data_IF_471970237209
#
_entry.id   IF_471970237209
#
_cell.length_a   1.000
_cell.length_b   1.000
_cell.length_c   1.000
_cell.angle_alpha   90.00
_cell.angle_beta   90.00
_cell.angle_gamma   90.00
#
_symmetry.space_group_name_H-M   'P 1'
#
loop_
_entity.id
_entity.type
_entity.pdbx_description
1 polymer ?
#
# COMPACT_ATOMS: atom_id res chain seq x y z
N UNK A 1 -9.43 26.41 -0.75
CA UNK A 1 -8.33 25.91 -0.35
C UNK A 1 -9.61 25.75 1.14
N UNK A 2 -9.96 24.39 1.84
CA UNK A 2 -10.76 24.69 2.89
C UNK A 2 -9.74 25.00 3.92
N UNK A 3 -8.49 24.64 4.36
CA UNK A 3 -7.84 25.18 5.52
C UNK A 3 -7.16 27.08 5.80
N UNK A 4 -7.31 27.53 4.36
CA UNK A 4 -7.48 28.95 4.41
C UNK A 4 -8.81 29.67 5.31
N UNK A 5 -9.88 28.62 4.81
CA UNK A 5 -11.28 29.04 5.41
C UNK A 5 -11.19 28.78 6.78
N UNK A 6 -10.48 28.22 7.54
CA UNK A 6 -10.62 28.01 9.10
C UNK A 6 -11.57 26.58 8.88
N UNK A 7 -11.55 25.84 8.23
CA UNK A 7 -12.11 24.43 7.85
C UNK A 7 -11.33 23.09 9.05
N UNK A 8 -11.61 22.36 8.80
CA UNK A 8 -10.98 20.81 9.57
C UNK A 8 -10.81 20.02 8.38
N UNK A 9 -9.51 19.86 8.25
CA UNK A 9 -9.18 19.06 6.85
C UNK A 9 -8.79 17.71 7.34
N UNK A 10 -8.72 16.56 6.41
CA UNK A 10 -8.64 15.11 6.40
C UNK A 10 -7.38 14.82 5.60
N UNK A 11 -6.64 14.34 6.48
CA UNK A 11 -5.06 13.78 5.70
C UNK A 11 -4.83 12.42 5.79
N UNK A 12 -4.78 11.62 5.06
CA UNK A 12 -4.94 10.23 4.95
C UNK A 12 -3.37 9.91 4.25
N UNK A 13 -2.65 9.23 5.47
CA UNK A 13 -1.16 8.26 4.80
C UNK A 13 -1.66 7.07 4.09
N UNK A 14 -1.57 6.80 2.82
CA UNK A 14 -1.68 5.52 2.10
C UNK A 14 -0.81 5.33 1.44
N UNK A 15 -0.69 3.73 2.46
CA UNK A 15 1.40 2.71 1.98
C UNK A 15 1.51 2.19 2.94
N UNK A 16 2.90 1.64 2.81
CA UNK A 16 2.99 0.23 3.45
C UNK A 16 3.96 0.88 5.21
N UNK A 17 4.94 0.04 5.31
CA UNK A 17 5.29 -0.14 6.59
C UNK A 17 6.53 1.36 6.72
N UNK A 18 6.68 2.51 6.14
CA UNK A 18 7.19 3.67 6.28
C UNK A 18 5.78 4.37 6.58
N UNK A 19 4.76 4.42 5.47
CA UNK A 19 4.02 4.79 6.34
C UNK A 19 3.13 5.12 7.84
N UNK A 20 2.88 3.38 7.74
CA UNK A 20 2.81 2.78 8.78
C UNK A 20 3.59 3.48 10.55
N UNK A 21 4.51 3.65 10.38
CA UNK A 21 5.55 4.53 10.55
C UNK A 21 6.32 3.53 11.74
N UNK A 22 6.98 2.74 10.87
CA UNK A 22 8.12 1.56 11.15
C UNK A 22 9.33 2.66 11.43
N UNK A 23 10.15 2.40 12.61
CA UNK A 23 11.39 3.12 13.24
C UNK A 23 10.75 4.07 13.62
N UNK A 24 9.65 5.05 13.66
CA UNK A 24 9.48 5.67 14.06
C UNK A 24 9.22 5.70 15.85
N UNK A 25 9.40 6.82 16.33
CA UNK A 25 9.39 6.09 17.83
C UNK A 25 8.29 6.30 18.26
N UNK A 26 7.16 7.40 18.23
CA UNK A 26 6.22 7.34 18.27
C UNK A 26 5.43 8.20 17.49
N UNK A 27 3.97 8.02 17.60
CA UNK A 27 3.02 8.90 16.32
C UNK A 27 3.72 10.40 15.52
N UNK A 28 3.79 10.65 16.73
CA UNK A 28 4.35 12.51 16.34
C UNK A 28 5.29 12.83 15.61
N UNK A 29 6.22 11.39 15.32
CA UNK A 29 7.42 11.43 14.55
C UNK A 29 7.23 10.63 13.36
N UNK A 30 6.08 10.53 13.17
CA UNK A 30 5.52 9.95 11.51
C UNK A 30 5.79 11.01 10.41
N UNK A 31 5.98 10.74 9.37
CA UNK A 31 5.97 11.71 8.58
C UNK A 31 4.81 12.65 8.70
N UNK A 32 3.91 11.68 7.93
CA UNK A 32 2.17 11.80 7.40
C UNK A 32 1.78 12.64 8.68
N UNK A 33 2.13 12.48 10.09
CA UNK A 33 2.12 13.51 11.64
C UNK A 33 2.28 14.15 11.64
N UNK A 34 3.74 14.87 10.98
CA UNK A 34 4.62 16.06 11.04
C UNK A 34 3.89 17.09 9.85
N UNK A 35 3.51 16.19 8.44
CA UNK A 35 3.05 17.16 7.81
C UNK A 35 1.42 17.46 8.02
N UNK A 36 0.52 16.69 8.79
CA UNK A 36 -0.52 17.20 9.12
C UNK A 36 -0.38 18.12 10.86
N UNK A 37 0.46 18.09 11.26
CA UNK A 37 0.89 19.28 12.10
C UNK A 37 1.58 20.89 11.38
N UNK A 38 2.10 20.57 10.04
CA UNK A 38 2.42 21.98 9.36
C UNK A 38 1.11 22.40 9.30
N UNK A 39 -0.18 22.06 8.94
CA UNK A 39 -0.86 22.74 8.44
C UNK A 39 -1.54 22.77 9.69
N UNK A 40 -1.77 22.03 10.40
CA UNK A 40 -2.29 22.49 12.43
C UNK A 40 -1.65 24.54 12.47
N UNK A 41 0.00 24.48 12.03
CA UNK A 41 0.37 25.42 12.65
C UNK A 41 0.50 26.52 11.83
N UNK A 42 0.35 26.11 10.70
CA UNK A 42 0.41 27.28 9.21
C UNK A 42 -1.22 27.91 9.26
N UNK A 43 -2.24 27.54 9.43
CA UNK A 43 -3.75 27.74 9.45
C UNK A 43 -4.30 27.86 10.52
N UNK A 44 -4.00 27.37 11.70
CA UNK A 44 -5.23 27.37 12.91
C UNK A 44 -6.15 26.88 12.56
N UNK A 45 -6.07 25.19 12.50
CA UNK A 45 -6.93 24.32 11.96
C UNK A 45 -7.03 22.94 12.55
N UNK A 46 -8.43 22.16 12.79
CA UNK A 46 -8.29 20.90 13.17
C UNK A 46 -7.76 20.11 11.32
N UNK A 47 -7.02 19.58 12.25
CA UNK A 47 -6.29 18.42 10.91
C UNK A 47 -6.64 16.65 11.75
N UNK A 48 -7.55 15.97 10.72
CA UNK A 48 -7.37 14.36 10.91
C UNK A 48 -6.68 13.58 10.34
N UNK A 49 -5.22 13.29 10.94
CA UNK A 49 -4.31 12.52 10.39
C UNK A 49 -5.15 11.09 10.55
N UNK A 50 -5.58 10.46 9.35
CA UNK A 50 -5.87 9.05 9.31
C UNK A 50 -4.38 8.32 8.52
N UNK A 51 -3.94 7.09 9.80
CA UNK A 51 -2.63 6.17 9.14
C UNK A 51 -3.21 5.29 8.40
N UNK A 52 -3.41 4.96 7.51
CA UNK A 52 -3.80 3.87 6.79
C UNK A 52 -2.74 2.99 6.04
N UNK A 53 -1.61 3.21 6.58
CA UNK A 53 -0.15 2.16 6.55
C UNK A 53 -0.48 1.20 6.96
N UNK A 54 0.12 0.31 5.90
CA UNK A 54 0.31 -1.29 6.44
C UNK A 54 1.66 -2.26 6.07
N UNK A 55 2.19 -2.30 6.79
CA UNK A 55 3.30 -3.18 6.96
C UNK A 55 3.77 -4.15 5.67
N UNK A 56 4.56 -4.25 4.99
CA UNK A 56 4.89 -5.38 3.42
C UNK A 56 3.65 -5.35 2.88
N UNK A 57 2.84 -4.01 2.71
CA UNK A 57 1.83 -4.03 1.47
C UNK A 57 2.19 -3.23 0.14
N UNK A 58 1.85 -3.85 -0.79
CA UNK A 58 1.89 -3.33 -2.20
C UNK A 58 1.08 -2.61 -2.70
N UNK A 59 1.04 -1.81 -3.96
CA UNK A 59 -0.36 -1.16 -4.63
C UNK A 59 -1.40 -2.35 -4.99
N UNK A 60 -0.95 -3.24 -5.29
CA UNK A 60 -2.06 -4.44 -5.56
C UNK A 60 -2.78 -4.88 -4.53
N UNK A 61 -2.44 -4.48 -2.90
CA UNK A 61 -3.00 -4.37 -1.43
C UNK A 61 -3.86 -3.25 -1.76
N UNK A 62 -3.05 -2.26 -1.85
CA UNK A 62 -3.86 -0.67 -1.94
C UNK A 62 -4.98 -0.62 -2.17
N UNK A 63 -4.94 -1.06 -3.21
CA UNK A 63 -6.19 -1.08 -4.52
C UNK A 63 -7.44 -1.68 -3.94
N UNK A 64 -7.24 -2.87 -3.70
CA UNK A 64 -8.35 -3.71 -2.75
C UNK A 64 -9.03 -3.20 -1.58
N UNK A 65 -8.07 -2.79 -0.85
CA UNK A 65 -8.55 -1.74 0.41
C UNK A 65 -9.16 -0.01 0.20
N UNK A 66 -8.82 -0.19 -0.61
CA UNK A 66 -9.13 2.05 -0.90
C UNK A 66 -10.13 2.69 -0.40
N UNK A 67 -11.10 1.46 -0.72
CA UNK A 67 -12.40 2.09 0.26
C UNK A 67 -13.07 2.15 1.56
N UNK A 68 -12.37 1.24 2.35
CA UNK A 68 -12.05 1.28 3.67
C UNK A 68 -10.87 1.97 4.18
N UNK A 69 -9.99 2.17 3.21
CA UNK A 69 -8.58 3.28 4.65
C UNK A 69 -8.73 4.45 3.43
N UNK A 70 -9.12 4.76 2.43
CA UNK A 70 -9.55 5.82 2.33
C UNK A 70 -10.46 6.88 2.03
N UNK A 71 -11.23 6.19 0.85
CA UNK A 71 -12.79 6.91 0.63
C UNK A 71 -13.83 6.95 2.13
N UNK A 72 -13.92 6.07 2.79
CA UNK A 72 -14.55 6.04 4.18
C UNK A 72 -14.09 7.06 4.98
N UNK A 73 -12.66 7.99 4.55
CA UNK A 73 -12.59 9.08 5.55
C UNK A 73 -12.84 10.07 4.76
N UNK A 74 -13.05 10.49 3.61
CA UNK A 74 -13.69 11.66 3.03
C UNK A 74 -12.51 12.95 2.69
N UNK A 75 -11.05 11.77 2.31
CA UNK A 75 -9.64 13.04 2.21
C UNK A 75 -9.72 14.43 1.78
N UNK A 76 -8.80 15.34 2.17
CA UNK A 76 -8.75 16.23 1.61
C UNK A 76 -7.37 16.53 0.63
N UNK A 77 -6.66 15.45 1.46
CA UNK A 77 -5.18 14.97 0.77
C UNK A 77 -4.80 13.50 1.57
N UNK A 78 -4.06 12.77 0.21
CA UNK A 78 -3.46 11.28 0.09
C UNK A 78 -2.25 11.36 0.06
N UNK A 79 -1.19 11.42 0.77
CA UNK A 79 -0.02 10.37 0.48
C UNK A 79 0.26 9.20 0.28
N UNK A 80 0.29 9.53 -0.69
CA UNK A 80 0.52 7.98 -1.58
C UNK A 80 1.96 7.26 -1.46
N UNK A 81 2.44 6.25 -0.80
CA UNK A 81 3.77 5.59 -0.45
C UNK A 81 3.52 3.94 -0.79
N UNK A 82 4.22 3.69 -1.87
CA UNK A 82 4.00 2.13 -2.75
C UNK A 82 5.07 1.76 -3.07
N UNK A 83 6.32 2.84 -3.24
CA UNK A 83 7.62 2.88 -3.94
C UNK A 83 8.13 1.74 -2.99
N UNK A 84 8.82 1.52 -2.06
CA UNK A 84 10.14 0.66 -1.36
C UNK A 84 8.81 -1.39 -1.37
N UNK A 85 7.94 -1.04 -1.40
CA UNK A 85 7.09 -2.74 -1.38
C UNK A 85 6.70 -3.06 -2.64
N UNK A 86 6.68 -2.20 -4.29
CA UNK A 86 6.32 -2.77 -5.15
C UNK A 86 7.78 -2.98 -5.83
N UNK A 87 7.98 -4.52 -6.24
CA UNK A 87 9.11 -4.98 -7.04
C UNK A 87 9.22 -4.13 -8.05
N UNK A 88 10.95 -4.44 -8.33
CA UNK A 88 11.15 -3.61 -9.27
C UNK A 88 11.40 -3.86 -10.65
N UNK A 89 10.57 -3.49 -11.89
CA UNK A 89 10.04 -3.98 -13.26
C UNK A 89 9.32 -5.56 -13.52
N UNK A 90 8.27 -5.72 -12.23
CA UNK A 90 7.38 -6.01 -12.06
C UNK A 90 6.20 -5.67 -12.46
N UNK A 91 5.67 -6.37 -13.81
CA UNK A 91 4.44 -5.26 -14.22
C UNK A 91 2.94 -5.28 -13.21
N UNK A 92 3.41 -6.56 -12.91
CA UNK A 92 1.92 -7.05 -11.53
C UNK A 92 1.56 -4.91 -10.62
N UNK A 93 2.34 -4.17 -10.85
CA UNK A 93 2.48 -3.06 -9.77
C UNK A 93 1.69 -2.00 -10.53
N UNK A 94 2.12 -2.28 -11.86
CA UNK A 94 2.26 -0.27 -12.90
C UNK A 94 0.31 -0.31 -12.59
N UNK A 95 -0.29 -1.04 -13.22
CA UNK A 95 -1.88 -1.25 -13.27
C UNK A 95 -2.21 -0.88 -12.01
N UNK A 96 -1.95 -1.36 -11.05
CA UNK A 96 -3.01 -1.41 -9.67
C UNK A 96 -2.18 0.06 -9.08
N UNK A 97 -0.89 0.36 -9.49
CA UNK A 97 -0.67 1.70 -8.67
C UNK A 97 -1.07 2.92 -9.52
N UNK A 98 -1.29 2.69 -10.94
CA UNK A 98 -1.91 4.15 -11.50
C UNK A 98 -3.45 3.86 -11.20
N UNK A 99 -4.25 2.64 -11.04
CA UNK A 99 -5.24 2.76 -10.48
C UNK A 99 -5.91 3.35 -9.37
N UNK A 100 -4.75 3.00 -8.41
CA UNK A 100 -5.04 4.31 -7.14
C UNK A 100 -4.93 5.39 -7.16
N UNK A 101 -4.16 5.46 -8.33
CA UNK A 101 -4.14 7.52 -8.37
C UNK A 101 -5.60 8.15 -9.04
N UNK A 102 -5.48 7.25 -10.01
CA UNK A 102 -7.07 7.49 -10.96
C UNK A 102 -8.33 7.13 -10.02
N UNK A 103 -8.57 6.25 -9.46
CA UNK A 103 -9.79 6.29 -8.04
C UNK A 103 -9.73 7.44 -7.48
N UNK A 104 -8.37 7.53 -7.02
CA UNK A 104 -8.25 8.92 -5.88
C UNK A 104 -8.91 10.15 -6.09
N UNK A 105 -8.43 10.34 -7.41
CA UNK A 105 -8.87 11.63 -8.27
C UNK A 105 -9.88 11.56 -9.18
N UNK A 106 -10.68 10.58 -9.72
CA UNK A 106 -11.88 10.20 -10.42
C UNK A 106 -12.98 10.62 -9.04
N UNK A 107 -12.93 9.83 -8.04
CA UNK A 107 -14.06 9.63 -7.26
C UNK A 107 -14.15 10.73 -6.03
N UNK A 108 -13.12 11.54 -5.96
CA UNK A 108 -12.72 12.79 -5.25
C UNK A 108 -12.29 13.80 -5.58
N UNK A 109 -12.83 15.03 -4.71
CA UNK A 109 -11.62 16.81 -4.99
C UNK A 109 -10.45 16.47 -4.33
N UNK A 110 -10.01 15.21 -3.83
CA UNK A 110 -8.52 14.97 -3.42
C UNK A 110 -7.41 15.17 -3.81
N UNK A 111 -6.78 16.13 -3.21
CA UNK A 111 -5.31 15.95 -3.83
C UNK A 111 -4.35 14.94 -3.62
N UNK A 112 -3.80 14.57 -4.07
CA UNK A 112 -2.76 13.17 -4.07
C UNK A 112 -1.11 14.00 -4.17
N UNK A 113 -0.59 13.46 -2.82
CA UNK A 113 1.08 13.87 -2.95
C UNK A 113 1.77 12.00 -3.39
N UNK A 114 2.45 12.03 -4.19
CA UNK A 114 2.97 10.41 -4.23
C UNK A 114 4.73 10.84 -3.36
N UNK A 115 5.03 9.51 -3.00
CA UNK A 115 5.81 10.57 -1.71
C UNK A 115 7.31 8.42 -2.20
N UNK A 116 8.53 8.91 -3.01
CA UNK A 116 9.13 8.24 -2.96
C UNK A 116 10.09 7.65 -2.04
N UNK A 117 10.29 6.66 -1.26
CA UNK A 117 10.54 5.99 -0.49
C UNK A 117 11.51 5.23 -1.27
N UNK A 118 12.44 4.08 -0.50
CA UNK A 118 13.79 3.49 -1.23
C UNK A 118 14.45 2.20 -0.01
N UNK A 119 15.17 1.56 -0.51
CA UNK A 119 15.71 0.42 0.17
C UNK A 119 17.37 0.48 -0.03
N UNK A 120 18.27 0.01 0.43
CA UNK A 120 19.53 -0.21 0.43
C UNK A 120 19.91 -1.44 1.07
N UNK A 121 20.65 -1.89 0.04
CA UNK A 121 21.29 -3.72 0.26
C UNK A 121 22.29 -3.68 1.46
N UNK A 122 22.90 -2.69 1.31
CA UNK A 122 24.06 -2.23 3.07
C UNK A 122 23.62 -1.24 3.63
N UNK A 123 23.06 -2.04 4.63
CA UNK A 123 22.49 -0.25 6.25
C UNK A 123 23.77 0.30 6.12
N UNK A 124 25.29 0.08 5.94
CA UNK A 124 26.46 1.06 6.34
C UNK A 124 26.63 1.57 5.08
N UNK A 125 25.76 1.55 4.08
CA UNK A 125 26.37 2.41 2.85
C UNK A 125 26.46 3.96 3.10
N UNK A 126 27.78 4.48 2.32
CA UNK A 126 28.37 5.62 2.76
C UNK A 126 27.90 6.42 1.17
N UNK A 127 27.51 5.63 0.24
CA UNK A 127 27.61 6.35 -1.60
C UNK A 127 26.81 5.64 -1.96
N UNK A 128 26.43 5.74 -3.17
CA UNK A 128 25.55 4.78 -4.21
C UNK A 128 26.30 3.58 -4.60
N UNK A 129 27.85 3.85 -5.22
CA UNK A 129 28.16 2.64 -5.47
C UNK A 129 28.53 1.22 -4.19
N UNK A 130 28.56 1.41 -2.86
CA UNK A 130 28.33 0.86 -2.15
C UNK A 130 27.81 0.71 -1.09
N UNK A 131 25.78 1.34 -2.14
CA UNK A 131 24.50 0.29 -1.44
C UNK A 131 24.08 -0.45 -2.22
N UNK A 132 24.76 -0.91 -3.49
CA UNK A 132 24.05 -1.39 -4.33
C UNK A 132 22.69 -0.84 -5.10
N UNK A 133 22.76 0.37 -4.78
CA UNK A 133 21.60 1.44 -5.17
C UNK A 133 20.78 0.74 -5.86
N UNK A 134 19.97 0.01 -6.19
CA UNK A 134 19.08 -0.45 -7.08
C UNK A 134 18.40 0.83 -7.11
N UNK A 135 18.64 1.46 -7.84
CA UNK A 135 17.70 2.66 -8.65
C UNK A 135 16.42 2.62 -8.53
N UNK A 136 15.40 2.77 -7.41
CA UNK A 136 14.68 2.41 -7.09
C UNK A 136 13.34 1.93 -8.18
N UNK A 137 13.39 0.67 -8.87
CA UNK A 137 13.03 -0.24 -9.82
C UNK A 137 11.43 0.28 -9.59
N UNK A 138 10.72 -0.09 -8.13
CA UNK A 138 9.23 0.67 -8.59
C UNK A 138 9.15 2.05 -9.01
N UNK A 139 10.23 3.45 -9.05
CA UNK A 139 9.75 4.01 -9.68
C UNK A 139 9.98 4.48 -10.79
N UNK A 140 10.13 3.55 -11.58
CA UNK A 140 10.35 3.17 -12.68
C UNK A 140 9.05 2.79 -13.79
N UNK A 141 8.49 1.99 -12.87
CA UNK A 141 6.84 1.74 -13.10
C UNK A 141 5.95 2.18 -12.85
N UNK A 142 5.89 3.33 -11.56
CA UNK A 142 5.49 4.23 -10.94
C UNK A 142 5.12 5.60 -11.61
N UNK A 143 6.46 6.34 -11.86
CA UNK A 143 6.80 7.89 -11.91
C UNK A 143 5.81 7.52 -13.58
N UNK A 144 5.63 7.13 -14.51
CA UNK A 144 5.18 7.91 -15.88
C UNK A 144 3.09 7.61 -15.60
N UNK A 145 2.98 6.46 -14.68
CA UNK A 145 1.67 6.93 -13.94
C UNK A 145 1.04 8.72 -13.62
N UNK A 146 2.21 8.70 -12.38
CA UNK A 146 2.35 10.19 -11.78
C UNK A 146 2.45 11.03 -12.38
N UNK A 147 3.77 11.12 -13.61
CA UNK A 147 3.87 12.21 -14.87
C UNK A 147 2.30 12.45 -15.39
N UNK A 148 2.03 10.96 -16.07
CA UNK A 148 0.22 11.15 -17.02
C UNK A 148 -1.14 11.64 -16.02
N UNK A 149 -0.84 11.96 -15.00
CA UNK A 149 -1.94 12.75 -14.06
C UNK A 149 -1.62 14.00 -13.38
N UNK A 150 -0.43 14.05 -13.77
CA UNK A 150 0.11 15.42 -13.39
C UNK A 150 0.10 15.35 -11.82
N UNK A 151 0.24 14.23 -10.83
CA UNK A 151 0.51 14.10 -9.56
C UNK A 151 2.17 14.55 -9.10
N UNK A 152 1.82 15.59 -8.12
CA UNK A 152 3.42 15.85 -7.23
C UNK A 152 3.44 14.32 -6.79
N UNK A 153 5.14 14.80 -6.95
CA UNK A 153 6.19 13.44 -6.36
C UNK A 153 7.22 14.20 -5.61
N UNK A 154 7.27 13.79 -4.37
CA UNK A 154 8.09 14.42 -3.33
C UNK A 154 9.43 12.89 -3.28
N UNK A 155 10.24 12.95 -4.28
CA UNK A 155 11.45 12.18 -4.42
C UNK A 155 12.43 12.58 -3.18
N UNK A 156 12.08 12.08 -1.58
CA UNK A 156 12.62 11.84 -0.43
C UNK A 156 14.20 10.86 -0.85
N UNK A 157 13.69 9.72 -1.49
CA UNK A 157 15.13 8.75 -1.64
C UNK A 157 15.99 9.34 -2.89
N UNK A 158 15.99 9.83 -3.87
CA UNK A 158 16.68 10.22 -4.74
C UNK A 158 17.55 11.41 -4.32
N UNK A 159 16.64 12.54 -3.02
CA UNK A 159 17.11 13.65 -3.43
C UNK A 159 17.99 13.40 -1.66
N UNK A 160 17.91 12.23 -0.90
CA UNK A 160 18.73 11.76 -0.32
C UNK A 160 20.38 11.27 -0.53
N UNK A 161 20.54 10.75 -1.54
CA UNK A 161 21.52 9.94 -2.26
C UNK A 161 22.41 11.57 -2.67
N UNK A 162 21.43 12.39 -2.99
CA UNK A 162 22.60 13.58 -3.05
C UNK A 162 23.33 13.89 -2.01
N UNK A 163 22.66 14.13 -0.87
CA UNK A 163 23.49 14.45 0.34
C UNK A 163 24.65 13.00 1.13
N UNK A 164 23.97 12.02 0.93
CA UNK A 164 24.75 10.76 0.98
C UNK A 164 26.20 10.73 0.51
N UNK A 165 26.17 11.30 -1.25
CA UNK A 165 27.46 11.15 -2.07
C UNK A 165 28.26 12.30 -1.60
N UNK A 166 27.48 13.41 -1.09
CA UNK A 166 28.22 14.72 -1.07
C UNK A 166 29.15 14.66 0.20
N UNK A 167 29.06 13.06 1.19
CA UNK A 167 29.35 12.92 2.44
C UNK A 167 28.65 13.59 3.64
N UNK A 168 27.63 14.76 3.66
CA UNK A 168 26.96 15.49 4.12
C UNK A 168 26.67 14.75 5.44
N UNK A 169 25.56 13.59 5.09
CA UNK A 169 25.11 12.69 6.08
C UNK A 169 24.98 11.34 6.04
N UNK A 170 24.92 10.52 6.41
CA UNK A 170 25.07 8.59 5.90
C UNK A 170 24.14 8.20 6.30
N UNK A 171 23.20 7.17 5.49
CA UNK A 171 22.33 6.04 5.33
C UNK A 171 22.24 5.98 7.08
N UNK A 172 22.87 5.72 7.60
CA UNK A 172 22.66 5.29 9.30
C UNK A 172 21.94 6.28 10.07
N UNK A 173 22.51 7.93 9.64
CA UNK A 173 21.45 9.09 10.36
C UNK A 173 20.40 8.99 10.35
N UNK A 174 20.02 8.75 9.19
CA UNK A 174 18.33 9.08 8.52
C UNK A 174 17.80 7.46 8.57
N UNK A 175 18.10 6.64 8.59
CA UNK A 175 17.77 5.22 8.69
C UNK A 175 17.41 4.35 10.02
N UNK A 176 16.64 3.40 9.86
CA UNK A 176 17.20 2.47 11.30
C UNK A 176 17.27 1.11 10.98
N UNK A 177 17.17 1.14 9.56
CA UNK A 177 17.39 -0.17 9.26
C UNK A 177 17.82 -0.18 7.55
N UNK A 178 17.28 -1.16 6.87
CA UNK A 178 17.93 -1.09 5.72
C UNK A 178 16.63 -0.31 4.69
N UNK A 179 15.70 -0.41 4.98
CA UNK A 179 14.73 0.35 4.92
C UNK A 179 13.75 1.83 4.99
N UNK A 180 13.51 1.37 6.57
CA UNK A 180 12.91 2.60 7.39
C UNK A 180 13.55 3.42 7.53
N UNK A 181 13.10 4.55 7.54
CA UNK A 181 13.17 6.07 7.96
C UNK A 181 13.65 6.09 9.51
N UNK A 182 14.69 6.55 10.31
CA UNK A 182 14.48 6.60 11.69
C UNK A 182 13.28 7.95 11.82
N UNK A 183 13.76 8.61 13.19
CA UNK A 183 12.98 9.85 13.17
C UNK A 183 13.71 11.08 12.60
N UNK A 184 15.05 11.03 12.47
CA UNK A 184 15.29 11.87 11.65
C UNK A 184 15.02 11.98 9.91
N UNK A 185 14.96 10.71 9.56
CA UNK A 185 14.55 10.39 8.01
C UNK A 185 13.02 10.71 8.02
N UNK A 186 12.23 10.42 9.09
CA UNK A 186 11.04 10.62 8.72
C UNK A 186 10.59 11.89 8.83
N UNK A 187 11.72 13.15 9.69
CA UNK A 187 11.52 14.62 9.60
C UNK A 187 11.91 15.06 8.18
N UNK A 188 12.55 14.37 8.05
CA UNK A 188 13.65 14.89 6.72
C UNK A 188 12.11 14.60 5.54
N UNK A 189 11.98 13.93 5.08
CA UNK A 189 10.75 13.00 4.33
C UNK A 189 9.22 14.02 4.57
N UNK A 190 8.78 14.43 6.31
CA UNK A 190 8.05 15.35 6.21
C UNK A 190 8.51 17.29 5.43
N UNK A 191 9.82 17.15 6.01
CA UNK A 191 10.28 18.55 5.51
C UNK A 191 10.38 18.86 3.87
N UNK A 192 10.26 17.62 3.48
CA UNK A 192 10.45 18.20 1.61
C UNK A 192 9.07 18.03 1.36
N UNK A 193 7.97 17.23 1.97
CA UNK A 193 6.59 17.51 1.39
C UNK A 193 6.39 19.41 2.07
N UNK A 194 6.55 19.36 3.15
CA UNK A 194 5.68 20.75 3.73
C UNK A 194 6.96 22.26 3.05
N UNK A 195 8.26 21.68 2.29
CA UNK A 195 8.48 22.31 1.65
C UNK A 195 8.03 22.59 0.21
N UNK A 196 7.51 21.79 -0.37
CA UNK A 196 6.41 21.67 -1.52
C UNK A 196 5.41 22.50 -1.10
N UNK A 197 4.11 22.21 -0.07
CA UNK A 197 3.39 23.22 -0.14
C UNK A 197 3.44 24.20 0.85
N UNK A 198 4.38 24.75 1.52
CA UNK A 198 5.38 26.05 1.77
C UNK A 198 4.95 26.83 0.11
N UNK A 199 5.95 26.81 -0.86
CA UNK A 199 6.02 27.07 -2.17
C UNK A 199 4.15 26.61 -3.27
N UNK A 200 3.67 26.32 -2.81
CA UNK A 200 1.96 25.90 -3.15
C UNK A 200 1.24 26.90 -2.79
N UNK A 201 1.87 27.34 -1.09
CA UNK A 201 0.98 28.32 -0.62
C UNK A 201 1.54 29.65 -1.15
N UNK A 202 2.66 30.06 -1.36
CA UNK A 202 3.36 31.35 -1.56
C UNK A 202 3.08 31.49 -3.26
N UNK A 203 2.32 30.86 -4.18
CA UNK A 203 1.91 30.53 -5.19
C UNK A 203 0.84 30.40 -5.68
N UNK A 204 -0.31 30.84 -4.93
CA UNK A 204 -1.39 30.34 -5.08
C UNK A 204 -2.42 30.57 -5.60
N UNK A 205 -2.46 32.00 -5.76
CA UNK A 205 -2.52 33.24 -7.05
C UNK A 205 -2.23 32.65 -8.12
N UNK A 206 -1.58 32.04 -8.42
CA UNK A 206 -0.85 31.88 -9.99
C UNK A 206 -1.36 29.96 -10.45
N UNK A 207 -2.18 29.78 -9.39
CA UNK A 207 -2.15 28.20 -9.72
C UNK A 207 -3.75 27.64 -10.19
N UNK A 208 -3.65 27.20 -11.04
CA UNK A 208 -4.98 26.99 -11.39
C UNK A 208 -5.57 25.98 -10.92
N UNK A 209 -7.03 26.42 -9.98
CA UNK A 209 -7.51 25.72 -9.30
C UNK A 209 -8.58 24.84 -9.96
N UNK A 210 -8.68 25.02 -11.12
CA UNK A 210 -10.08 24.51 -11.86
C UNK A 210 -9.20 22.67 -11.64
N UNK A 211 -10.72 21.67 -11.26
CA UNK A 211 -10.37 20.40 -11.37
C UNK A 211 -9.96 19.95 -12.80
N UNK A 212 -8.32 19.01 -12.55
CA UNK A 212 -8.18 18.40 -14.19
C UNK A 212 -9.29 17.32 -14.29
N UNK A 213 -9.31 17.57 -16.30
CA UNK A 213 -9.80 16.33 -16.74
C UNK A 213 -9.16 15.60 -16.80
N UNK A 214 -9.63 14.54 -16.44
CA UNK A 214 -8.61 13.21 -16.57
C UNK A 214 -8.45 12.81 -17.91
N UNK A 215 -7.27 11.87 -18.47
CA UNK A 215 -6.90 11.62 -19.46
C UNK A 215 -8.28 10.50 -19.69
N UNK A 216 -8.62 10.37 -20.82
CA UNK A 216 -9.54 9.01 -21.18
C UNK A 216 -9.19 7.80 -21.13
N UNK A 217 -8.12 7.55 -21.12
CA UNK A 217 -7.48 6.36 -21.52
C UNK A 217 -6.29 6.30 -20.28
N UNK A 218 -6.17 4.74 -19.90
CA UNK A 218 -4.88 4.48 -18.65
C UNK A 218 -3.94 4.43 -19.50
N UNK A 219 -2.77 5.31 -18.99
CA UNK A 219 -1.36 4.90 -19.38
C UNK A 219 -0.64 3.83 -19.89
N UNK A 220 -0.73 2.93 -18.93
CA UNK A 220 -0.79 0.85 -19.19
C UNK A 220 -1.84 0.59 -19.61
N UNK A 221 -2.85 0.66 -20.06
CA UNK A 221 -4.22 0.31 -20.98
C UNK A 221 -4.67 -0.52 -20.29
N UNK A 222 -4.79 -0.63 -19.24
CA UNK A 222 -5.21 -1.61 -18.33
C UNK A 222 -6.35 -1.56 -17.17
N UNK A 223 -7.17 -1.06 -16.89
CA UNK A 223 -8.83 -1.09 -15.82
C UNK A 223 -8.68 -1.98 -14.99
N UNK A 224 -8.46 -3.03 -14.75
CA UNK A 224 -9.48 -4.32 -14.13
C UNK A 224 -9.42 -3.86 -12.96
N UNK A 225 -8.86 -3.06 -12.31
CA UNK A 225 -8.58 -2.94 -11.15
C UNK A 225 -9.61 -1.45 -10.22
N UNK A 226 -10.28 -1.26 -11.14
CA UNK A 226 -11.07 -0.28 -10.61
C UNK A 226 -12.14 -0.57 -10.07
N UNK A 227 -12.80 -2.00 -10.22
CA UNK A 227 -13.71 -2.81 -8.88
C UNK A 227 -13.08 -3.39 -8.24
N UNK A 228 -12.01 -3.10 -7.95
CA UNK A 228 -10.73 -4.04 -7.05
C UNK A 228 -11.44 -3.45 -5.52
N UNK A 229 -11.98 -4.91 -4.93
CA UNK A 229 -12.33 -4.57 -3.25
C UNK A 229 -11.69 -6.02 -2.75
N UNK A 230 -11.81 -6.17 -1.43
CA UNK A 230 -11.72 -7.30 -0.20
C UNK A 230 -12.84 -7.77 -0.10
N UNK A 231 -13.28 -8.95 -0.61
CA UNK A 231 -14.00 -9.98 0.23
C UNK A 231 -13.54 -10.77 1.42
N UNK A 232 -14.11 -10.40 2.73
CA UNK A 232 -13.43 -10.56 3.48
C UNK A 232 -14.58 -11.36 4.65
N UNK A 233 -14.21 -11.89 5.97
CA UNK A 233 -15.49 -12.94 6.41
C UNK A 233 -16.50 -12.78 6.98
N UNK A 234 -17.16 -11.46 6.88
CA UNK A 234 -17.86 -10.84 7.25
C UNK A 234 -19.05 -10.31 6.01
N UNK A 235 -18.44 -10.36 4.47
CA UNK A 235 -18.58 -10.18 3.27
C UNK A 235 -18.94 -11.64 2.25
N UNK A 236 -18.63 -12.81 2.38
CA UNK A 236 -18.86 -13.73 1.79
C UNK A 236 -18.77 -15.14 2.70
N UNK A 237 -19.42 -15.75 2.58
CA UNK A 237 -19.92 -17.28 3.07
C UNK A 237 -19.42 -18.50 2.44
N UNK A 238 -18.64 -19.42 2.71
CA UNK A 238 -18.05 -20.49 2.24
C UNK A 238 -19.09 -21.31 2.23
N UNK A 239 -19.14 -21.74 0.66
CA UNK A 239 -20.10 -23.28 0.47
C UNK A 239 -19.84 -24.32 1.14
N UNK A 240 -18.26 -24.64 1.46
CA UNK A 240 -18.07 -25.78 2.30
C UNK A 240 -16.72 -25.35 3.28
N UNK A 241 -16.96 -25.39 4.05
CA UNK A 241 -16.22 -25.56 5.58
C UNK A 241 -15.27 -26.87 6.39
N UNK A 242 -14.21 -26.98 6.62
CA UNK A 242 -13.90 -27.75 7.92
C UNK A 242 -12.44 -27.09 8.55
N UNK A 243 -13.09 -27.34 9.58
CA UNK A 243 -11.88 -26.24 10.86
C UNK A 243 -11.90 -24.73 10.69
N UNK A 244 -12.27 -24.16 9.89
CA UNK A 244 -11.91 -22.74 9.62
C UNK A 244 -13.17 -21.92 10.24
N UNK A 245 -12.69 -20.96 11.15
CA UNK A 245 -13.60 -19.53 11.63
C UNK A 245 -13.04 -18.32 11.24
N UNK A 246 -14.28 -17.47 10.86
CA UNK A 246 -13.97 -16.14 10.55
C UNK A 246 -13.36 -14.97 12.09
N UNK A 247 -12.19 -14.59 11.65
CA UNK A 247 -10.96 -13.96 12.56
C UNK A 247 -10.10 -13.02 12.15
N UNK A 248 -9.64 -12.22 12.63
CA UNK A 248 -8.29 -11.23 12.31
C UNK A 248 -7.39 -12.69 12.68
N UNK A 249 -6.15 -12.01 10.79
CA UNK A 249 -5.08 -12.59 11.30
C UNK A 249 -4.31 -12.11 11.40
N UNK A 250 -3.51 -12.24 12.78
CA UNK A 250 -2.50 -11.48 13.14
C UNK A 250 -2.22 -9.79 13.02
N UNK A 251 -3.01 -9.16 14.06
CA UNK A 251 -2.41 -7.67 14.19
C UNK A 251 -2.49 -7.32 13.02
N UNK A 252 -3.45 -7.37 11.45
CA UNK A 252 -3.66 -6.38 10.90
C UNK A 252 -4.75 -5.92 10.73
N UNK A 253 -4.58 -4.18 10.01
CA UNK A 253 -5.71 -3.71 9.80
C UNK A 253 -6.73 -3.87 8.85
N UNK A 254 -6.59 -5.07 7.82
CA UNK A 254 -7.30 -5.42 6.99
C UNK A 254 -8.16 -6.28 7.54
N UNK A 255 -9.38 -6.26 6.58
CA UNK A 255 -11.03 -6.98 6.72
C UNK A 255 -10.83 -8.53 7.22
N UNK A 256 -11.46 -8.66 8.36
CA UNK A 256 -10.98 -10.19 8.93
C UNK A 256 -11.36 -11.24 7.88
N UNK A 257 -10.53 -11.91 7.85
CA UNK A 257 -10.21 -13.23 6.85
C UNK A 257 -10.56 -14.29 7.39
N UNK A 258 -9.58 -15.86 7.73
CA UNK A 258 -10.41 -16.96 7.75
C UNK A 258 -9.18 -17.86 8.82
N UNK A 259 -9.39 -18.19 10.21
CA UNK A 259 -8.13 -19.08 11.22
C UNK A 259 -8.74 -20.17 11.27
N UNK A 260 -7.59 -21.40 10.65
CA UNK A 260 -7.66 -22.58 11.15
C UNK A 260 -6.69 -22.88 12.45
N UNK A 261 -7.62 -23.33 13.15
CA UNK A 261 -6.79 -23.35 14.53
C UNK A 261 -6.88 -24.85 14.89
N UNK A 262 -6.92 -25.81 14.14
CA UNK A 262 -6.72 -27.11 14.12
C UNK A 262 -5.31 -27.96 13.80
N UNK A 263 -4.88 -28.69 15.18
CA UNK A 263 -3.67 -29.16 14.80
C UNK A 263 -3.54 -30.23 12.93
N UNK A 264 -4.65 -30.70 12.89
CA UNK A 264 -4.48 -31.11 11.53
C UNK A 264 -4.85 -30.41 10.56
N UNK A 265 -5.59 -29.46 10.35
CA UNK A 265 -5.34 -28.65 9.41
C UNK A 265 -7.10 -28.44 8.99
N UNK A 266 -7.05 -28.28 7.47
CA UNK A 266 -9.03 -27.69 7.32
C UNK A 266 -8.63 -27.40 5.71
N UNK A 267 -10.09 -27.08 5.39
CA UNK A 267 -10.63 -26.68 4.10
C UNK A 267 -11.57 -25.54 4.37
N UNK A 268 -11.86 -24.72 2.93
CA UNK A 268 -12.83 -23.98 2.80
C UNK A 268 -13.11 -23.23 1.46
N UNK A 269 -14.21 -23.57 0.98
CA UNK A 269 -14.31 -23.61 -0.41
C UNK A 269 -15.70 -21.78 -0.19
N UNK A 270 -14.91 -21.01 -1.03
CA UNK A 270 -15.45 -20.18 -1.38
C UNK A 270 -16.60 -20.00 -3.28
N UNK A 271 -17.90 -20.40 -3.82
CA UNK A 271 -18.07 -19.33 -5.30
C UNK A 271 -18.14 -17.87 -4.89
N UNK A 272 -17.95 -17.46 -6.25
CA UNK A 272 -17.44 -15.83 -6.21
C UNK A 272 -17.99 -16.08 -7.53
N UNK A 273 -19.20 -15.30 -7.91
CA UNK A 273 -19.69 -14.86 -8.77
C UNK A 273 -18.83 -13.89 -9.87
N UNK A 274 -18.68 -13.83 -11.62
CA UNK A 274 -18.43 -12.78 -12.80
C UNK A 274 -17.35 -12.28 -12.19
N UNK A 275 -16.39 -12.98 -11.90
CA UNK A 275 -15.21 -12.12 -11.45
C UNK A 275 -14.14 -12.23 -12.44
N UNK A 276 -13.44 -11.13 -12.98
CA UNK A 276 -12.18 -11.19 -13.84
C UNK A 276 -10.98 -10.98 -13.51
N UNK A 277 -10.61 -10.99 -11.81
CA UNK A 277 -9.49 -11.26 -11.29
C UNK A 277 -9.68 -11.68 -9.92
N UNK A 278 -8.81 -12.54 -9.44
CA UNK A 278 -8.76 -12.74 -7.82
C UNK A 278 -7.35 -12.29 -7.81
N UNK A 279 -7.03 -12.08 -6.70
CA UNK A 279 -5.88 -11.60 -5.78
C UNK A 279 -5.84 -11.97 -4.30
N UNK A 280 -4.52 -13.14 -3.90
CA UNK A 280 -5.17 -14.38 -3.23
C UNK A 280 -3.98 -14.33 -2.27
N UNK A 281 -3.95 -13.97 -0.86
CA UNK A 281 -3.49 -13.86 0.45
C UNK A 281 -3.68 -15.40 0.94
N UNK A 282 -2.33 -15.72 1.26
CA UNK A 282 -2.01 -16.45 2.59
C UNK A 282 -1.41 -15.90 3.79
N UNK A 283 -1.16 -15.73 4.85
CA UNK A 283 -1.54 -14.80 5.87
C UNK A 283 -0.37 -15.23 6.68
N UNK A 284 -1.26 -16.55 7.95
CA UNK A 284 -0.34 -16.99 8.58
C UNK A 284 -0.03 -18.34 9.08
N UNK A 285 0.37 -18.67 8.96
CA UNK A 285 1.38 -20.33 9.50
C UNK A 285 1.56 -20.31 11.28
N UNK A 286 1.13 -21.22 12.15
CA UNK A 286 2.04 -21.84 13.19
C UNK A 286 3.19 -22.80 12.87
N UNK A 287 4.34 -23.50 13.48
CA UNK A 287 5.14 -24.07 13.52
C UNK A 287 5.42 -24.75 11.84
N UNK A 288 5.21 -25.95 11.49
CA UNK A 288 5.73 -26.60 9.97
C UNK A 288 4.28 -26.41 9.23
N UNK A 289 3.22 -25.68 9.67
CA UNK A 289 2.05 -26.10 8.62
C UNK A 289 2.48 -24.92 7.60
N UNK A 290 1.45 -25.69 6.40
CA UNK A 290 1.58 -25.46 5.61
C UNK A 290 0.28 -25.52 4.40
N UNK A 291 -0.34 -24.68 3.56
CA UNK A 291 -1.44 -23.95 3.10
C UNK A 291 -1.02 -24.11 1.48
N UNK A 292 -2.32 -24.70 0.77
CA UNK A 292 -2.16 -24.33 -0.67
C UNK A 292 -3.88 -23.88 -1.25
N UNK A 293 -3.89 -23.08 -2.03
CA UNK A 293 -5.17 -22.53 -3.09
C UNK A 293 -5.05 -23.36 -3.95
N UNK A 294 -6.75 -23.31 -4.52
CA UNK A 294 -7.11 -24.25 -5.56
C UNK A 294 -8.15 -23.21 -6.03
N UNK A 295 -8.01 -22.61 -7.59
CA UNK A 295 -8.80 -22.19 -8.29
C UNK A 295 -9.53 -23.06 -9.35
N UNK A 296 -10.96 -23.27 -9.30
CA UNK A 296 -11.67 -24.30 -10.40
C UNK A 296 -10.93 -25.59 -10.32
N UNK A 297 -10.68 -26.06 -8.83
CA UNK A 297 -9.80 -27.48 -8.91
C UNK A 297 -8.53 -27.15 -9.26
N UNK A 298 -7.90 -26.34 -10.06
CA UNK A 298 -6.84 -26.04 -10.58
C UNK A 298 -5.55 -25.24 -9.66
N UNK A 299 -4.18 -26.16 -9.47
CA UNK A 299 -3.50 -25.30 -8.36
C UNK A 299 -3.00 -24.42 -8.61
N UNK A 300 -3.03 -22.92 -7.93
CA UNK A 300 -2.62 -22.00 -8.01
C UNK A 300 -1.04 -22.00 -6.94
N UNK A 301 -1.14 -21.71 -5.75
CA UNK A 301 -0.42 -22.54 -4.67
C UNK A 301 -0.12 -23.33 -4.12
N UNK A 302 0.86 -24.65 -3.96
CA UNK A 302 0.39 -25.77 -3.15
C UNK A 302 1.68 -26.10 -2.10
N UNK A 303 1.58 -26.10 -1.00
CA UNK A 303 2.53 -26.44 -0.35
C UNK A 303 3.44 -25.38 0.52
N UNK A 304 2.44 -23.95 0.46
CA UNK A 304 3.02 -22.54 0.92
C UNK A 304 3.19 -22.61 2.13
N UNK A 305 4.66 -22.53 2.32
CA UNK A 305 5.21 -22.53 3.95
C UNK A 305 5.53 -20.53 4.41
N UNK A 306 4.43 -20.38 5.10
CA UNK A 306 4.52 -19.08 5.06
C UNK A 306 5.56 -18.55 6.35
N UNK A 307 6.17 -19.28 7.11
CA UNK A 307 7.52 -19.33 8.41
C UNK A 307 8.73 -18.37 7.93
N UNK A 308 8.11 -16.62 8.23
CA UNK A 308 9.22 -16.13 7.81
C UNK A 308 9.47 -15.29 9.23
N UNK A 309 10.81 -15.58 9.84
CA UNK A 309 10.97 -15.64 10.90
C UNK A 309 11.53 -13.49 11.14
N UNK A 310 11.84 -13.23 9.65
CA UNK A 310 12.12 -11.95 9.99
C UNK A 310 10.74 -11.12 9.91
N UNK A 311 9.41 -11.61 9.58
CA UNK A 311 8.10 -10.68 9.49
C UNK A 311 7.42 -10.97 10.26
N UNK A 312 7.69 -11.58 12.02
CA UNK A 312 7.17 -11.61 12.74
C UNK A 312 5.73 -12.88 12.82
N UNK A 313 5.96 -13.42 11.26
CA UNK A 313 5.27 -14.70 11.58
C UNK A 313 4.08 -14.70 10.47
N UNK A 314 4.00 -13.91 9.70
CA UNK A 314 3.13 -13.52 8.27
C UNK A 314 4.05 -12.95 7.19
N UNK A 315 3.71 -14.23 5.66
CA UNK A 315 3.93 -13.88 4.57
C UNK A 315 2.73 -13.04 3.94
N UNK A 316 2.67 -12.06 2.89
CA UNK A 316 1.75 -11.49 2.00
C UNK A 316 2.56 -12.69 0.85
N UNK A 317 1.73 -13.77 0.50
CA UNK A 317 1.84 -14.78 -0.34
C UNK A 317 0.73 -14.40 -1.32
N UNK A 318 0.50 -13.15 -2.74
CA UNK A 318 -0.30 -12.62 -3.75
C UNK A 318 -0.10 -13.74 -4.52
N UNK A 319 -0.77 -14.30 -4.75
CA UNK A 319 -0.99 -14.40 -6.60
C UNK A 319 -1.98 -14.40 -7.13
N UNK A 320 -2.05 -14.11 -8.22
CA UNK A 320 -2.73 -12.82 -9.25
C UNK A 320 -3.57 -14.32 -10.47
N UNK A 321 -4.83 -14.47 -10.24
CA UNK A 321 -5.56 -14.90 -11.23
C UNK A 321 -6.37 -14.56 -12.23
N UNK A 322 -6.22 -14.29 -13.59
CA UNK A 322 -7.01 -13.44 -14.36
C UNK A 322 -8.00 -14.37 -15.33
N UNK A 323 -9.06 -13.79 -15.74
CA UNK A 323 -10.28 -14.16 -16.59
C UNK A 323 -10.27 -13.19 -17.84
N UNK A 324 -10.03 -13.75 -19.39
CA UNK A 324 -10.56 -13.22 -20.07
C UNK A 324 -12.12 -12.92 -20.15
N UNK A 325 -12.94 -13.47 -19.67
CA UNK A 325 -14.29 -13.03 -19.31
C UNK A 325 -14.56 -13.02 -17.86
N UNK A 326 -16.14 -12.37 -17.60
CA UNK A 326 -16.43 -12.45 -16.14
C UNK A 326 -16.73 -13.96 -16.13
N UNK A 327 -16.00 -14.43 -14.71
CA UNK A 327 -16.30 -15.94 -14.75
C UNK A 327 -16.64 -16.00 -13.49
N UNK A 328 -17.70 -17.16 -13.53
CA UNK A 328 -18.17 -18.31 -11.34
C UNK A 328 -17.00 -18.88 -11.74
N UNK A 329 -16.49 -18.49 -10.24
CA UNK A 329 -14.97 -19.56 -9.77
C UNK A 329 -15.23 -19.43 -8.47
N UNK A 330 -14.63 -21.26 -7.88
CA UNK A 330 -14.38 -22.05 -6.65
C UNK A 330 -13.03 -21.38 -6.88
N UNK A 331 -13.19 -20.98 -5.46
CA UNK A 331 -11.68 -20.67 -3.90
C UNK A 331 -11.58 -21.57 -3.34
N UNK A 332 -10.41 -22.53 -3.00
CA UNK A 332 -10.69 -23.69 -1.83
C UNK A 332 -9.26 -23.47 -1.49
N UNK A 333 -9.19 -22.99 -0.47
CA UNK A 333 -8.06 -23.09 0.57
C UNK A 333 -7.80 -24.55 1.57
N UNK A 334 -6.24 -25.00 1.48
CA UNK A 334 -6.29 -26.13 2.42
C UNK A 334 -5.26 -25.94 3.04
N UNK A 335 -4.88 -26.57 4.44
CA UNK A 335 -3.46 -26.60 5.21
C UNK A 335 -3.69 -27.69 5.76
N UNK A 336 -2.38 -28.02 6.16
CA UNK A 336 -2.23 -29.25 7.41
C UNK A 336 -2.20 -29.46 8.59
N UNK A 337 -2.11 -28.01 9.20
CA UNK A 337 -2.40 -27.31 10.64
C UNK A 337 -2.89 -26.04 10.94
N UNK A 338 -2.50 -25.10 11.99
CA UNK A 338 -2.89 -23.71 12.42
C UNK A 338 -2.60 -22.99 10.87
N UNK A 339 -3.52 -22.17 10.72
CA UNK A 339 -3.04 -21.65 9.16
C UNK A 339 -4.48 -20.13 9.25
N UNK A 340 -3.58 -18.92 8.94
CA UNK A 340 -4.37 -18.06 8.53
C UNK A 340 -4.70 -17.57 7.15
N UNK A 341 -5.64 -17.45 6.45
CA UNK A 341 -5.80 -16.80 5.29
C UNK A 341 -6.60 -15.36 5.40
N UNK A 342 -5.57 -14.77 4.50
CA UNK A 342 -6.42 -13.44 4.80
C UNK A 342 -7.98 -12.93 3.86
N UNK A 343 -8.27 -11.86 3.84
CA UNK A 343 -9.49 -11.51 2.78
C UNK A 343 -9.52 -11.84 1.09
N UNK A 344 -10.29 -12.31 0.32
CA UNK A 344 -10.19 -12.51 -1.13
C UNK A 344 -9.91 -11.27 -1.53
N UNK A 345 -8.74 -10.95 -2.09
CA UNK A 345 -9.08 -9.59 -3.51
C UNK A 345 -9.96 -9.64 -4.65
N UNK A 346 -10.74 -9.12 -5.35
CA UNK A 346 -11.34 -9.29 -6.28
C UNK A 346 -11.31 -8.45 -7.02
N UNK A 347 -11.82 -8.43 -8.46
CA UNK A 347 -12.60 -7.47 -9.54
C UNK A 347 -13.32 -7.88 -10.48
N UNK A 348 -14.84 -6.81 -10.62
CA UNK A 348 -15.58 -7.79 -11.41
C UNK A 348 -15.25 -6.81 -12.83
N UNK A 349 -16.12 -7.00 -14.02
CA UNK A 349 -16.44 -6.14 -15.11
C UNK A 349 -17.21 -5.08 -14.52
N UNK A 350 -17.17 -3.89 -15.11
CA UNK A 350 -17.38 -2.67 -15.40
C UNK A 350 -19.14 -2.51 -15.83
#
# INVERSE_FOLDING_TARGET
MKAKRGETITIVGFGGSITEGAKATSSDKQYGEIVAQWFRDTFDVNVNYVNSGIGSTTSLVGIHRIEEHVFAHNPDLVLVDFTTNDSAGDERYRSPYETVLRRILEDTDTAIISVVFGAVSNYSADNVANSNYRANNSLSAHLPSMLYYDVPVIDYYGSLWRYINAGVIKWTDVAGDYIHPSNTGHLMAASAINCYLSDVLANLDDIDTTVPTLPEDYFFGDDIYETATFLGGDDIVPVSNSNFTVGKVHGIKLKKGWVCTNNTGGSITFEIKAVTSLTLYLQYKEGNSVGGIYVNGKTVISNANCNNSSTGGYIWLTDQVRFDEPTDVTVTFKCNGVFGIGPIGVTYAK
#
